data_IF_756555480366
#
_entry.id   IF_756555480366
#
_cell.length_a   1.000
_cell.length_b   1.000
_cell.length_c   1.000
_cell.angle_alpha   90.00
_cell.angle_beta   90.00
_cell.angle_gamma   90.00
#
_symmetry.space_group_name_H-M   'P 1'
#
loop_
_entity.id
_entity.type
_entity.pdbx_description
1 polymer ?
#
# COMPACT_ATOMS: atom_id res chain seq x y z
N UNK A 1 -23.06 3.57 55.69
CA UNK A 1 -21.43 3.89 55.76
C UNK A 1 -20.80 2.61 55.58
N UNK A 2 -20.39 1.57 54.44
CA UNK A 2 -19.73 0.57 54.45
C UNK A 2 -19.06 0.26 52.90
N UNK A 3 -17.58 0.27 53.16
CA UNK A 3 -16.41 0.28 52.38
C UNK A 3 -16.33 -0.52 51.40
N UNK A 4 -15.92 -0.61 50.72
CA UNK A 4 -14.90 -1.06 49.33
C UNK A 4 -15.82 -2.18 48.53
N UNK A 5 -15.71 -2.62 47.11
CA UNK A 5 -14.73 -3.15 46.67
C UNK A 5 -14.47 -2.41 45.26
N UNK A 6 -12.81 -1.92 44.93
CA UNK A 6 -13.31 -1.56 43.61
C UNK A 6 -12.46 -3.03 42.61
N UNK A 7 -13.58 -2.93 41.45
CA UNK A 7 -12.99 -4.23 40.51
C UNK A 7 -12.02 -3.32 39.61
N UNK A 8 -10.63 -3.83 40.03
CA UNK A 8 -9.90 -3.29 38.90
C UNK A 8 -9.56 -4.60 37.90
N UNK A 9 -10.57 -4.59 36.94
CA UNK A 9 -10.11 -5.67 35.80
C UNK A 9 -9.32 -5.19 34.51
N UNK A 10 -8.10 -5.87 35.65
CA UNK A 10 -7.07 -5.96 34.61
C UNK A 10 -7.01 -6.41 33.33
N UNK A 11 -7.73 -6.08 32.07
CA UNK A 11 -7.73 -6.39 30.61
C UNK A 11 -6.90 -6.50 30.15
N UNK A 12 -5.65 -7.11 30.06
CA UNK A 12 -4.71 -7.92 28.96
C UNK A 12 -3.78 -6.94 28.16
N UNK A 13 -2.92 -6.26 29.11
CA UNK A 13 -1.77 -6.42 27.81
C UNK A 13 -2.10 -7.54 26.55
N UNK A 14 -2.25 -6.82 25.55
CA UNK A 14 -1.44 -7.02 24.32
C UNK A 14 -0.55 -6.05 23.44
N UNK A 15 0.69 -5.55 24.84
CA UNK A 15 1.48 -5.29 23.87
C UNK A 15 2.29 -6.36 22.98
N UNK A 16 1.24 -6.71 21.60
CA UNK A 16 2.02 -7.28 20.38
C UNK A 16 3.20 -6.39 20.15
N UNK A 17 4.32 -6.55 20.01
CA UNK A 17 5.34 -6.11 19.38
C UNK A 17 5.60 -6.36 18.18
N UNK A 18 4.88 -5.52 17.21
CA UNK A 18 4.45 -5.60 15.83
C UNK A 18 5.31 -4.50 15.49
N UNK A 19 6.58 -4.46 15.57
CA UNK A 19 7.62 -3.43 14.84
C UNK A 19 7.46 -3.36 13.53
N UNK A 20 6.65 -3.56 12.96
CA UNK A 20 6.01 -3.78 11.22
C UNK A 20 4.96 -2.92 11.11
N UNK A 21 5.11 -1.83 9.59
CA UNK A 21 4.29 -0.79 9.30
C UNK A 21 3.26 -1.43 8.96
N UNK A 22 2.88 -2.25 9.24
CA UNK A 22 1.28 -3.19 8.72
C UNK A 22 0.00 -2.39 8.44
N UNK A 23 -0.79 -2.45 7.84
CA UNK A 23 -2.02 -1.60 7.59
C UNK A 23 -3.22 -2.30 6.65
N UNK A 24 -3.78 -2.57 6.99
CA UNK A 24 -5.51 -3.12 6.53
C UNK A 24 -5.78 -1.93 5.22
N UNK A 25 -5.63 -2.30 4.13
CA UNK A 25 -6.61 -1.36 3.06
C UNK A 25 -7.93 -1.95 2.63
N UNK A 26 -8.14 -3.14 3.35
CA UNK A 26 -9.56 -3.79 2.96
C UNK A 26 -9.32 -4.66 1.39
N UNK A 27 -10.39 -5.43 1.35
CA UNK A 27 -10.04 -6.27 -0.02
C UNK A 27 -8.97 -7.64 0.08
N UNK A 28 -8.40 -7.70 0.70
CA UNK A 28 -7.38 -8.13 0.98
C UNK A 28 -6.49 -7.53 0.81
N UNK A 29 -6.12 -6.56 0.84
CA UNK A 29 -5.00 -5.70 0.50
C UNK A 29 -4.24 -5.18 2.02
N UNK A 30 -3.19 -4.94 1.82
CA UNK A 30 -2.56 -4.47 3.18
C UNK A 30 -1.74 -3.64 2.46
N UNK A 31 -1.12 -2.70 3.90
CA UNK A 31 0.41 -1.79 3.30
C UNK A 31 1.45 -2.85 4.46
N UNK A 32 2.37 -2.81 4.03
CA UNK A 32 3.78 -3.40 4.94
C UNK A 32 4.70 -3.49 4.68
N UNK A 33 6.15 -3.23 4.69
CA UNK A 33 7.48 -3.23 4.96
C UNK A 33 7.48 -1.55 3.38
N UNK A 34 6.39 -0.89 3.88
CA UNK A 34 7.00 0.16 2.47
C UNK A 34 6.26 0.01 1.59
N UNK A 35 5.59 -1.36 1.15
CA UNK A 35 5.06 -2.16 -0.23
C UNK A 35 3.22 -2.19 -0.22
N UNK A 36 2.65 -2.69 -1.05
CA UNK A 36 1.64 -2.92 -1.06
C UNK A 36 1.42 -4.29 -1.44
N UNK A 37 0.77 -5.16 -0.59
CA UNK A 37 0.72 -6.63 -0.93
C UNK A 37 -1.14 -7.07 -0.87
N UNK A 38 -1.26 -8.12 -1.20
CA UNK A 38 -2.27 -8.60 -1.75
C UNK A 38 -2.90 -10.01 -1.36
N UNK A 39 -3.34 -10.65 -0.04
CA UNK A 39 -3.32 -11.92 0.47
C UNK A 39 -4.49 -12.43 -1.04
N UNK A 40 -4.14 -13.59 -1.38
CA UNK A 40 -5.31 -14.44 -2.16
C UNK A 40 -5.96 -15.53 -0.78
N UNK A 41 -7.12 -16.22 -1.56
CA UNK A 41 -7.96 -16.88 -1.01
C UNK A 41 -7.38 -17.88 0.16
N UNK A 42 -6.01 -18.53 -0.12
CA UNK A 42 -5.43 -19.41 0.88
C UNK A 42 -4.76 -18.60 1.64
N UNK A 43 -4.81 -17.30 1.98
CA UNK A 43 -3.93 -16.86 2.78
C UNK A 43 -2.06 -16.13 2.48
N UNK A 44 -2.42 -16.41 1.42
CA UNK A 44 -0.82 -16.15 0.95
C UNK A 44 -0.96 -14.41 0.27
N UNK A 45 0.58 -14.03 1.00
CA UNK A 45 0.72 -12.24 0.62
C UNK A 45 1.55 -12.37 -0.81
N UNK A 46 0.60 -11.60 -1.44
CA UNK A 46 1.35 -11.55 -3.28
C UNK A 46 2.08 -9.93 -3.14
N UNK A 47 3.08 -9.85 -3.46
CA UNK A 47 3.73 -8.22 -3.42
C UNK A 47 2.70 -7.65 -4.79
N UNK A 48 2.15 -6.86 -5.11
CA UNK A 48 1.36 -5.90 -5.35
C UNK A 48 2.09 -4.75 -5.88
N UNK A 49 2.39 -3.89 -4.97
CA UNK A 49 3.67 -2.41 -5.60
C UNK A 49 4.55 -2.63 -4.17
N UNK A 50 6.07 -2.25 -5.30
CA UNK A 50 7.66 -2.98 -4.36
C UNK A 50 7.82 -1.88 -3.75
N UNK A 51 8.59 -2.42 -2.70
CA UNK A 51 8.81 -1.41 -1.57
C UNK A 51 9.10 0.04 -2.10
N UNK A 52 9.18 0.70 -1.16
CA UNK A 52 10.26 2.56 -1.62
C UNK A 52 8.48 3.32 -2.00
N UNK A 53 6.98 2.55 -0.95
CA UNK A 53 5.81 4.14 -1.03
C UNK A 53 6.48 4.67 0.01
N UNK A 54 6.02 6.46 -0.35
CA UNK A 54 6.33 7.27 0.53
C UNK A 54 4.90 7.79 0.99
N UNK A 55 3.88 7.53 0.26
CA UNK A 55 2.79 7.83 0.28
C UNK A 55 1.88 7.13 -0.38
N UNK A 56 0.47 6.78 0.14
CA UNK A 56 -0.97 6.27 0.02
C UNK A 56 -1.83 6.98 0.67
N UNK A 57 -2.65 6.67 -0.07
CA UNK A 57 -4.74 7.18 0.28
C UNK A 57 -5.18 5.61 -0.38
N UNK A 58 -6.14 5.68 0.65
CA UNK A 58 -7.27 4.45 -0.03
C UNK A 58 -8.86 4.86 0.51
N UNK A 59 -9.64 3.95 0.04
CA UNK A 59 -11.12 3.94 0.32
C UNK A 59 -11.76 2.72 0.19
N UNK A 60 -12.74 2.20 0.55
CA UNK A 60 -13.83 0.97 -0.16
C UNK A 60 -13.11 0.27 -1.09
N UNK A 61 -13.30 0.91 -2.34
CA UNK A 61 -13.44 0.98 -3.61
C UNK A 61 -11.30 0.84 -4.23
N UNK A 62 -10.48 2.44 -3.66
CA UNK A 62 -9.07 2.52 -4.69
C UNK A 62 -7.80 2.69 -3.52
N UNK A 63 -7.47 1.98 -3.97
CA UNK A 63 -6.05 2.86 -3.45
C UNK A 63 -4.82 3.33 -4.45
N UNK A 64 -4.55 4.69 -4.52
CA UNK A 64 -3.55 5.89 -4.45
C UNK A 64 -2.59 5.63 -4.38
N UNK A 65 -0.88 5.83 -4.40
CA UNK A 65 0.36 5.42 -3.94
C UNK A 65 1.27 6.43 -4.75
N UNK A 66 2.14 6.74 -3.99
CA UNK A 66 3.41 7.73 -4.68
C UNK A 66 5.06 6.97 -4.21
N UNK A 67 5.33 6.60 -5.42
CA UNK A 67 6.29 5.79 -4.68
C UNK A 67 7.74 6.30 -5.44
N UNK A 68 8.76 6.23 -4.76
CA UNK A 68 9.95 6.50 -5.30
C UNK A 68 10.71 5.29 -5.83
N UNK A 69 11.26 5.45 -6.89
CA UNK A 69 12.39 4.56 -7.51
C UNK A 69 13.63 4.04 -6.43
N UNK A 70 13.73 2.86 -5.91
CA UNK A 70 15.28 2.71 -5.64
C UNK A 70 15.68 1.20 -5.91
N UNK A 71 16.19 1.37 -6.94
CA UNK A 71 17.35 -0.09 -7.23
C UNK A 71 17.47 -1.19 -6.42
N UNK A 72 17.89 -0.76 -4.94
CA UNK A 72 18.11 -1.63 -3.67
C UNK A 72 16.71 -2.23 -3.36
N UNK A 73 15.83 -1.62 -3.25
CA UNK A 73 14.62 -2.31 -2.87
C UNK A 73 13.68 -3.60 -3.52
N UNK A 74 14.14 -3.61 -4.47
CA UNK A 74 13.98 -4.42 -5.82
C UNK A 74 15.09 -5.54 -5.87
N UNK A 75 14.57 -6.60 -5.21
CA UNK A 75 15.28 -7.52 -4.64
C UNK A 75 16.14 -8.35 -5.54
N UNK A 76 17.69 -8.70 -6.11
CA UNK A 76 18.39 -9.02 -7.53
C UNK A 76 17.88 -10.51 -7.65
N UNK A 77 17.19 -11.12 -6.30
CA UNK A 77 16.77 -12.70 -6.34
C UNK A 77 15.04 -12.35 -7.24
N UNK A 78 14.34 -11.65 -7.60
CA UNK A 78 13.08 -11.70 -8.25
C UNK A 78 13.40 -11.72 -9.23
N UNK A 79 12.50 -12.48 -10.26
CA UNK A 79 12.42 -13.39 -11.41
C UNK A 79 10.93 -12.18 -12.10
N UNK A 80 11.45 -11.56 -12.63
CA UNK A 80 10.80 -10.71 -13.16
C UNK A 80 10.16 -10.78 -14.78
N UNK A 81 8.50 -11.31 -14.61
CA UNK A 81 7.96 -11.58 -15.57
C UNK A 81 7.27 -10.73 -16.20
N UNK A 82 7.67 -10.12 -18.09
CA UNK A 82 6.93 -9.91 -18.75
C UNK A 82 6.15 -7.67 -18.30
N UNK A 83 5.03 -7.75 -17.32
CA UNK A 83 4.44 -6.57 -17.40
C UNK A 83 5.66 -5.38 -16.45
N UNK A 84 6.45 -6.61 -15.18
CA UNK A 84 7.45 -6.07 -14.46
C UNK A 84 8.33 -5.29 -15.03
N UNK A 85 8.98 -5.76 -15.71
CA UNK A 85 9.92 -5.44 -16.83
C UNK A 85 9.70 -3.77 -16.98
N UNK A 86 8.64 -3.87 -17.57
CA UNK A 86 7.89 -2.69 -18.23
C UNK A 86 7.91 -1.80 -17.41
N UNK A 87 7.15 -1.97 -15.83
CA UNK A 87 7.12 -0.98 -14.65
C UNK A 87 8.32 -0.81 -14.12
N UNK A 88 9.52 -1.96 -13.88
CA UNK A 88 11.40 -1.34 -13.68
C UNK A 88 11.01 -0.31 -14.73
N UNK A 89 11.56 -0.38 -15.89
CA UNK A 89 12.03 0.62 -16.46
C UNK A 89 11.26 1.79 -16.61
N UNK A 90 9.95 1.64 -16.53
CA UNK A 90 9.50 3.37 -16.41
C UNK A 90 9.37 4.18 -15.01
N UNK A 91 9.68 3.41 -13.52
CA UNK A 91 10.24 3.64 -12.43
C UNK A 91 11.47 3.79 -12.64
N UNK A 92 12.63 3.02 -12.75
CA UNK A 92 13.79 4.07 -13.71
C UNK A 92 14.22 4.97 -13.99
N UNK A 93 13.23 5.09 -15.27
CA UNK A 93 13.08 6.36 -16.28
C UNK A 93 12.52 7.96 -15.02
N UNK A 94 11.75 7.54 -14.46
CA UNK A 94 10.24 8.65 -13.96
C UNK A 94 11.26 8.62 -12.29
N UNK A 95 11.97 8.32 -11.97
CA UNK A 95 12.77 8.32 -10.38
C UNK A 95 11.76 8.00 -9.41
N UNK A 96 10.55 9.01 -9.63
CA UNK A 96 9.03 9.00 -8.69
C UNK A 96 7.74 8.46 -10.12
N UNK A 97 6.82 7.74 -9.20
CA UNK A 97 5.83 6.93 -10.13
C UNK A 97 4.38 7.19 -9.17
N UNK A 98 3.19 7.53 -9.66
CA UNK A 98 2.47 7.00 -9.03
C UNK A 98 1.41 5.92 -9.62
N UNK A 99 0.42 5.46 -8.60
CA UNK A 99 -0.33 3.96 -8.99
C UNK A 99 -1.56 4.21 -8.27
N UNK A 100 -2.73 3.45 -8.87
CA UNK A 100 -3.76 4.02 -8.44
C UNK A 100 -4.49 2.25 -9.12
N UNK A 101 -5.06 1.92 -7.99
CA UNK A 101 -5.22 0.04 -7.47
C UNK A 101 -6.93 0.03 -7.40
N UNK A 102 -8.09 -0.45 -8.47
CA UNK A 102 -9.49 -0.56 -8.49
C UNK A 102 -9.26 -1.43 -7.43
N UNK A 103 -9.49 -1.93 -6.30
CA UNK A 103 -9.64 -2.77 -5.41
C UNK A 103 -10.58 -3.98 -5.80
N UNK A 104 -11.96 -3.72 -6.76
CA UNK A 104 -13.26 -4.31 -7.10
C UNK A 104 -12.59 -4.80 -8.52
N UNK A 105 -11.80 -4.07 -9.52
CA UNK A 105 -11.68 -4.68 -10.63
C UNK A 105 -10.41 -5.17 -10.65
N UNK A 106 -9.57 -5.48 -9.79
CA UNK A 106 -8.34 -6.03 -9.63
C UNK A 106 -7.64 -5.63 -10.62
N UNK A 107 -7.79 -3.81 -10.69
CA UNK A 107 -7.36 -3.62 -11.96
C UNK A 107 -5.98 -2.58 -11.27
N UNK A 108 -4.31 -2.06 -11.92
CA UNK A 108 -3.50 -1.86 -11.40
C UNK A 108 -2.97 -0.53 -12.77
N UNK A 109 -3.36 0.77 -12.30
CA UNK A 109 -3.31 1.69 -13.54
C UNK A 109 -1.55 2.24 -12.67
N UNK A 110 -0.73 2.17 -13.42
CA UNK A 110 0.69 2.60 -13.34
C UNK A 110 1.91 1.86 -13.77
N UNK A 111 2.97 2.02 -13.72
CA UNK A 111 3.88 3.19 -13.06
C UNK A 111 3.30 4.58 -14.03
N UNK A 112 2.52 5.64 -13.52
CA UNK A 112 2.41 6.51 -14.01
C UNK A 112 3.14 8.01 -13.64
N UNK A 113 3.42 8.80 -14.80
CA UNK A 113 3.41 10.31 -14.37
C UNK A 113 2.48 10.86 -13.45
N UNK A 114 2.72 11.99 -13.15
CA UNK A 114 2.05 12.90 -12.72
C UNK A 114 0.55 13.58 -13.33
N UNK A 115 1.10 13.56 -14.72
CA UNK A 115 -0.26 14.30 -16.06
C UNK A 115 -1.59 12.62 -16.08
N UNK A 116 -0.78 11.61 -16.31
CA UNK A 116 -1.24 10.69 -16.50
C UNK A 116 -2.61 10.52 -14.97
N UNK A 117 -1.89 10.57 -13.71
CA UNK A 117 -2.14 9.96 -12.61
C UNK A 117 -3.01 10.71 -12.46
N UNK A 118 -3.57 12.28 -12.61
CA UNK A 118 -4.66 13.33 -12.52
C UNK A 118 -5.56 12.75 -13.66
N UNK A 119 -5.35 12.25 -15.03
CA UNK A 119 -6.12 12.20 -15.71
C UNK A 119 -7.27 10.87 -15.35
N UNK A 120 -6.97 9.81 -14.72
CA UNK A 120 -7.59 8.70 -14.18
C UNK A 120 -7.63 8.89 -13.21
N UNK A 121 -7.29 9.64 -12.35
CA UNK A 121 -7.94 10.04 -11.25
C UNK A 121 -9.55 11.39 -11.30
N UNK A 122 -9.16 11.75 -12.30
CA UNK A 122 -10.53 12.89 -12.70
C UNK A 122 -11.64 11.54 -13.65
N UNK A 123 -11.17 11.31 -14.16
CA UNK A 123 -12.09 10.04 -14.99
C UNK A 123 -12.56 8.98 -14.31
N UNK A 124 -11.80 8.16 -13.39
CA UNK A 124 -12.33 7.44 -12.53
C UNK A 124 -12.83 8.57 -10.80
N UNK A 125 -13.48 9.61 -10.83
CA UNK A 125 -13.40 10.29 -10.02
C UNK A 125 -13.27 10.05 -8.29
N UNK A 126 -12.18 9.98 -8.60
CA UNK A 126 -11.31 9.28 -7.07
C UNK A 126 -11.64 10.64 -6.06
N UNK A 127 -12.13 10.45 -5.01
CA UNK A 127 -11.92 11.61 -3.92
C UNK A 127 -10.49 10.82 -3.26
N UNK A 128 -9.29 10.95 -3.34
CA UNK A 128 -8.55 10.23 -2.25
C UNK A 128 -7.27 11.68 -2.95
N UNK A 129 -6.77 12.44 -1.62
CA UNK A 129 -5.52 13.30 -1.43
C UNK A 129 -4.45 12.31 -1.02
N UNK A 130 -3.64 12.19 -1.67
CA UNK A 130 -1.83 11.67 -1.52
C UNK A 130 -1.65 13.03 -0.50
N UNK A 131 -1.29 12.70 0.69
CA UNK A 131 -0.73 13.05 1.90
C UNK A 131 0.64 13.95 1.72
N UNK A 132 0.76 15.02 1.35
CA UNK A 132 2.43 15.69 0.81
C UNK A 132 3.18 15.53 2.55
N UNK A 133 3.78 14.33 2.56
CA UNK A 133 4.98 14.58 3.91
C UNK A 133 5.68 15.32 3.34
N UNK A 134 6.11 16.57 4.16
CA UNK A 134 7.09 17.22 3.27
C UNK A 134 8.56 16.71 3.86
#
# INVERSE_FOLDING_TARGET
MKHCVIFILIGLLVTSCIHGDYWDLGNGYSYCERSICKQDEKGVDTLVLFPEIIDYAYNERYIVAYQKFDPASLDNDTVWFGKEIKYYQQMKLQGRTFWIIDKVKDTIYGPLDKSRYGCIVDSLRIQLALHKKK
#
